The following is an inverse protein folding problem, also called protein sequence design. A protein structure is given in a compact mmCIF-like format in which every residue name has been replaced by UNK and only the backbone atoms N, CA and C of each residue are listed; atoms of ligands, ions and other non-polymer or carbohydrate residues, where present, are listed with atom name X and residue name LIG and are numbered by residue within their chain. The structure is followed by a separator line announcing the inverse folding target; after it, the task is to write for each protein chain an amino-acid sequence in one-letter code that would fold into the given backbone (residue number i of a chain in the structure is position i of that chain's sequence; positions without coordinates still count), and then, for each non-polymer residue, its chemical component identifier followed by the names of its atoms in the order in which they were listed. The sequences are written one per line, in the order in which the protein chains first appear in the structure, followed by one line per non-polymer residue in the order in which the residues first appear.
data_IF_954689629797
#
_entry.id   IF_954689629797
#
_cell.length_a   1.000
_cell.length_b   1.000
_cell.length_c   1.000
_cell.angle_alpha   90.00
_cell.angle_beta   90.00
_cell.angle_gamma   90.00
#
_symmetry.space_group_name_H-M   'P 1'
#
loop_
_entity.id
_entity.type
_entity.pdbx_description
1 polymer ?
#
# COMPACT_ATOMS: atom_id res chain seq x y z
N UNK A 1 -17.26 -2.29 -33.19
CA UNK A 1 -16.74 -2.84 -32.11
C UNK A 1 -16.58 -2.26 -30.48
N UNK A 2 -17.30 -2.36 -29.46
CA UNK A 2 -17.71 -1.86 -28.38
C UNK A 2 -16.02 -1.54 -27.31
N UNK A 3 -15.91 -1.08 -27.19
CA UNK A 3 -15.19 -0.29 -26.39
C UNK A 3 -14.76 -1.14 -24.81
N UNK A 4 -13.74 -2.00 -24.75
CA UNK A 4 -13.51 -3.06 -23.96
C UNK A 4 -13.45 -1.83 -22.07
N UNK A 5 -14.32 -2.41 -21.64
CA UNK A 5 -14.39 -2.06 -20.13
C UNK A 5 -13.92 -2.79 -19.60
N UNK A 6 -12.79 -2.06 -18.81
CA UNK A 6 -11.68 -2.77 -18.46
C UNK A 6 -11.74 -2.74 -16.96
N UNK A 7 -12.05 -4.16 -16.38
CA UNK A 7 -13.36 -4.27 -15.26
C UNK A 7 -12.37 -3.82 -14.52
N UNK A 8 -13.09 -3.37 -13.61
CA UNK A 8 -12.26 -2.92 -12.07
C UNK A 8 -11.62 -4.38 -11.11
N UNK A 9 -10.12 -3.56 -11.12
CA UNK A 9 -9.63 -4.57 -10.37
C UNK A 9 -9.70 -4.85 -9.30
N UNK A 10 -10.26 -6.18 -8.72
CA UNK A 10 -10.78 -6.00 -7.35
C UNK A 10 -9.55 -6.11 -6.39
N UNK A 11 -9.92 -6.17 -4.79
CA UNK A 11 -9.08 -5.94 -3.81
C UNK A 11 -8.22 -7.07 -3.86
N UNK A 12 -8.58 -8.26 -3.75
CA UNK A 12 -7.89 -9.81 -4.08
C UNK A 12 -6.32 -9.60 -4.73
N UNK A 13 -7.25 -9.38 -6.30
CA UNK A 13 -6.37 -8.92 -7.33
C UNK A 13 -5.23 -8.25 -6.87
N UNK A 14 -5.53 -7.21 -6.56
CA UNK A 14 -4.48 -5.99 -6.54
C UNK A 14 -3.42 -6.18 -5.35
N UNK A 15 -3.92 -7.48 -4.11
CA UNK A 15 -2.93 -7.73 -3.57
C UNK A 15 -1.97 -8.96 -4.00
N UNK A 16 -2.19 -9.50 -4.75
CA UNK A 16 -1.16 -10.18 -5.77
C UNK A 16 -0.53 -9.32 -6.90
N UNK A 17 -0.87 -8.13 -7.25
CA UNK A 17 -0.27 -7.34 -7.73
C UNK A 17 1.20 -7.06 -7.85
N UNK A 18 1.91 -6.69 -8.56
CA UNK A 18 3.58 -6.72 -8.70
C UNK A 18 3.33 -4.98 -8.18
N UNK A 19 2.86 -4.39 -7.89
CA UNK A 19 2.43 -2.90 -6.92
C UNK A 19 2.46 -3.03 -5.60
N UNK A 20 1.89 -4.10 -5.41
CA UNK A 20 1.32 -4.15 -3.89
C UNK A 20 2.70 -5.03 -3.12
N UNK A 21 3.16 -6.30 -4.17
CA UNK A 21 4.17 -6.93 -3.34
C UNK A 21 5.48 -6.43 -3.80
N UNK A 22 5.70 -4.49 -4.18
CA UNK A 22 7.07 -4.09 -4.46
C UNK A 22 6.69 -2.73 -2.89
N UNK A 23 5.66 -2.57 -2.81
CA UNK A 23 5.65 -1.52 -1.76
C UNK A 23 5.45 -2.32 -0.48
N UNK A 24 5.59 -3.80 -0.19
CA UNK A 24 5.51 -4.79 0.98
C UNK A 24 7.27 -5.16 0.78
N UNK A 25 8.06 -5.08 -0.29
CA UNK A 25 9.07 -5.51 -0.13
C UNK A 25 10.17 -4.49 0.73
N UNK A 26 9.77 -2.95 -0.21
CA UNK A 26 10.14 -1.51 0.41
C UNK A 26 10.06 -1.51 1.93
N UNK A 27 8.43 -1.69 2.43
CA UNK A 27 8.35 -1.69 3.88
C UNK A 27 9.68 -2.57 4.74
N UNK A 28 9.36 -3.58 3.89
CA UNK A 28 10.16 -4.50 5.04
C UNK A 28 11.87 -4.60 5.02
N UNK A 29 11.62 -4.30 3.97
CA UNK A 29 13.31 -3.58 3.97
C UNK A 29 13.56 -2.10 5.12
N UNK A 30 12.64 -1.55 4.98
CA UNK A 30 13.06 -0.20 6.03
C UNK A 30 13.20 -0.15 7.35
N UNK A 31 12.31 -1.65 7.61
CA UNK A 31 11.82 -2.18 9.01
C UNK A 31 13.29 -2.97 9.65
N UNK A 32 13.91 -3.60 8.36
CA UNK A 32 14.86 -4.35 8.59
C UNK A 32 16.08 -3.21 8.66
N UNK A 33 15.95 -2.09 8.04
CA UNK A 33 16.67 -0.73 7.95
C UNK A 33 16.37 -0.11 9.48
N UNK A 34 16.04 -0.44 9.89
CA UNK A 34 15.96 0.41 11.63
C UNK A 34 14.40 1.42 11.72
N UNK A 35 14.28 1.72 10.23
CA UNK A 35 13.11 2.94 10.13
C UNK A 35 11.98 2.89 10.94
N UNK A 36 11.62 3.97 11.34
CA UNK A 36 10.37 4.42 12.35
C UNK A 36 8.88 3.77 11.58
N UNK A 37 8.76 4.13 10.43
CA UNK A 37 7.96 5.04 9.13
C UNK A 37 8.66 4.51 7.85
N UNK A 38 7.82 4.38 6.69
CA UNK A 38 8.23 4.66 6.04
C UNK A 38 6.87 5.39 5.35
N UNK A 39 7.35 6.28 4.23
CA UNK A 39 6.62 7.19 3.56
C UNK A 39 6.53 6.72 2.16
N UNK A 40 5.24 6.72 1.39
CA UNK A 40 4.79 6.79 -0.14
C UNK A 40 3.83 7.61 -0.69
N UNK A 41 4.40 8.71 -1.40
CA UNK A 41 4.02 9.54 -2.07
C UNK A 41 2.64 9.33 -2.89
N UNK A 42 1.35 9.80 -2.80
CA UNK A 42 0.08 9.49 -3.38
C UNK A 42 0.59 9.37 -5.02
N UNK A 43 1.56 10.16 -5.29
CA UNK A 43 2.11 10.15 -7.21
C UNK A 43 2.85 8.52 -7.17
N UNK A 44 3.24 8.15 -6.23
CA UNK A 44 4.26 7.05 -6.41
C UNK A 44 3.05 5.79 -6.13
N UNK A 45 1.73 6.24 -5.38
CA UNK A 45 0.88 5.03 -5.04
C UNK A 45 -0.14 4.57 -6.05
N UNK A 46 -0.53 6.12 -7.13
CA UNK A 46 -0.74 5.69 -8.31
C UNK A 46 -2.08 6.22 -8.34
N UNK A 47 -3.54 5.59 -9.20
CA UNK A 47 -4.53 6.18 -8.88
C UNK A 47 -5.25 6.43 -7.51
N UNK A 48 -6.09 7.31 -7.36
CA UNK A 48 -6.69 7.52 -6.13
C UNK A 48 -7.40 5.87 -5.47
N UNK A 49 -8.02 4.94 -6.74
CA UNK A 49 -8.03 3.65 -6.38
C UNK A 49 -7.31 2.75 -5.59
N UNK A 50 -6.05 2.74 -6.30
CA UNK A 50 -4.73 2.29 -5.94
C UNK A 50 -3.95 2.33 -4.70
N UNK A 51 -4.74 3.73 -4.32
CA UNK A 51 -3.82 3.91 -2.78
C UNK A 51 -4.92 3.74 -1.84
N UNK A 52 -6.69 3.88 -2.50
CA UNK A 52 -7.34 3.37 -1.70
C UNK A 52 -7.05 1.64 -1.19
N UNK A 53 -6.76 0.80 -1.99
CA UNK A 53 -6.37 -0.67 -2.19
C UNK A 53 -5.20 -0.61 -1.22
N UNK A 54 -4.09 -0.02 -1.01
CA UNK A 54 -2.72 0.07 -0.98
C UNK A 54 -2.96 -0.08 0.80
N UNK A 55 -3.48 1.20 1.22
CA UNK A 55 -4.56 1.42 2.47
C UNK A 55 -4.83 0.76 3.34
N UNK A 56 -6.18 -0.25 2.53
CA UNK A 56 -6.98 -1.00 2.79
C UNK A 56 -6.30 -2.21 3.37
N UNK A 57 -5.46 -2.98 2.41
CA UNK A 57 -4.32 -3.91 2.41
C UNK A 57 -3.19 -4.21 3.66
N UNK A 58 -2.82 -2.67 4.06
CA UNK A 58 -1.82 -2.61 4.05
C UNK A 58 -2.15 -2.44 6.02
N UNK A 59 -3.76 -2.12 6.20
CA UNK A 59 -3.93 -1.91 7.30
C UNK A 59 -4.49 -3.24 8.19
N UNK A 60 -5.03 -4.13 6.69
CA UNK A 60 -5.06 -5.54 6.66
C UNK A 60 -4.28 -6.63 7.26
N UNK A 61 -2.99 -5.98 7.15
CA UNK A 61 -1.93 -6.74 7.07
C UNK A 61 -1.03 -6.03 8.72
N UNK A 62 -1.66 -5.79 9.35
CA UNK A 62 -1.05 -4.71 10.44
C UNK A 62 -0.04 -3.79 10.59
N UNK A 63 -0.36 -3.62 9.36
CA UNK A 63 0.62 -1.71 9.65
C UNK A 63 -0.39 -0.85 9.74
N UNK A 64 0.43 -0.19 10.75
CA UNK A 64 -0.62 1.77 11.02
C UNK A 64 -0.32 2.46 10.04
N UNK A 65 -1.01 3.08 9.48
CA UNK A 65 -1.37 3.85 7.91
C UNK A 65 -1.71 5.28 8.21
N UNK A 66 -0.57 5.74 8.52
CA UNK A 66 -1.31 7.41 8.79
C UNK A 66 -1.31 7.78 7.38
N UNK A 67 -2.46 9.35 7.27
CA UNK A 67 -2.75 10.06 6.33
C UNK A 67 -2.09 11.51 5.99
N UNK A 68 -0.99 11.77 5.29
CA UNK A 68 -0.43 13.29 5.51
C UNK A 68 -1.12 13.99 4.35
N UNK A 69 -0.26 15.23 4.06
CA UNK A 69 -1.08 15.95 3.00
C UNK A 69 -0.66 15.74 1.49
N UNK A 70 0.16 14.82 1.02
CA UNK A 70 0.30 14.19 -0.27
C UNK A 70 0.93 12.51 -0.08
N UNK A 71 0.79 11.98 1.03
CA UNK A 71 1.41 10.59 1.34
C UNK A 71 0.82 10.20 2.33
N UNK A 72 0.92 8.59 2.20
CA UNK A 72 1.02 8.01 3.36
C UNK A 72 2.09 7.51 4.56
N UNK A 73 2.08 7.91 5.89
CA UNK A 73 3.17 6.94 6.65
C UNK A 73 2.36 5.54 7.12
N UNK A 74 3.50 4.92 6.87
CA UNK A 74 3.04 3.45 6.96
C UNK A 74 4.09 3.16 8.29
N UNK A 75 3.69 2.38 9.44
CA UNK A 75 4.37 1.95 10.51
C UNK A 75 4.41 0.66 10.64
N UNK A 76 4.92 -0.32 11.44
CA UNK A 76 4.99 -1.57 11.86
C UNK A 76 4.04 -1.51 13.00
N UNK A 77 2.96 -1.90 13.22
CA UNK A 77 2.15 -1.83 14.13
C UNK A 77 3.11 -2.94 15.15
N UNK A 78 3.56 -2.50 16.47
CA UNK A 78 3.93 -3.87 17.06
C UNK A 78 2.71 -4.61 17.68
N UNK A 79 2.49 -5.67 16.98
CA UNK A 79 1.50 -6.65 17.68
C UNK A 79 2.06 -6.58 19.01
N UNK A 80 1.64 -6.43 20.11
CA UNK A 80 1.94 -6.58 21.69
C UNK A 80 2.40 -8.25 21.96
N UNK A 81 3.40 -8.16 22.19
CA UNK A 81 4.02 -9.87 22.34
C UNK A 81 2.98 -10.36 23.51
#
# INVERSE_FOLDING_TARGET
MITHGQAAISLDEFDQSPKMQQILYILKRSIELGNKFTLFSFNELGTSREAIFIITLLNAKGYAVDIGNDEIIVKEEKMNG
#
